data_IF_513448764993
#
_entry.id   IF_513448764993
#
_cell.length_a   1.000
_cell.length_b   1.000
_cell.length_c   1.000
_cell.angle_alpha   90.00
_cell.angle_beta   90.00
_cell.angle_gamma   90.00
#
_symmetry.space_group_name_H-M   'P 1'
#
loop_
_entity.id
_entity.type
_entity.pdbx_description
1 polymer ?
#
# COMPACT_ATOMS: atom_id res chain seq x y z
N UNK A 1 16.52 16.15 -12.32
CA UNK A 1 17.31 14.81 -12.69
C UNK A 1 18.79 14.82 -11.88
N UNK A 2 19.23 15.00 -11.11
CA UNK A 2 20.57 14.85 -10.34
C UNK A 2 20.76 14.23 -9.38
N UNK A 3 19.33 12.94 -8.63
CA UNK A 3 19.97 12.09 -7.22
C UNK A 3 20.54 11.46 -8.01
N UNK A 4 20.57 10.68 -9.02
CA UNK A 4 21.03 9.72 -9.42
C UNK A 4 22.72 9.56 -9.86
N UNK A 5 23.34 10.91 -9.59
CA UNK A 5 25.15 10.95 -10.11
C UNK A 5 26.11 11.04 -8.73
N UNK A 6 26.22 10.03 -7.77
CA UNK A 6 26.76 10.54 -6.78
C UNK A 6 27.10 9.08 -6.26
N UNK A 7 28.28 8.82 -5.70
CA UNK A 7 28.25 7.36 -5.39
C UNK A 7 28.39 7.78 -3.51
N UNK A 8 27.58 6.64 -2.92
CA UNK A 8 26.80 6.23 -1.38
C UNK A 8 26.00 7.27 -1.30
N UNK A 9 25.24 8.14 -1.43
CA UNK A 9 24.22 9.22 -0.93
C UNK A 9 22.70 8.31 -1.33
N UNK A 10 22.67 7.47 -2.56
CA UNK A 10 21.79 7.12 -2.54
C UNK A 10 21.19 5.63 -1.77
N UNK A 11 22.07 5.37 -0.98
CA UNK A 11 22.24 4.02 -0.24
C UNK A 11 21.51 4.89 1.36
N UNK A 12 22.43 5.68 1.87
CA UNK A 12 21.84 6.57 3.24
C UNK A 12 20.17 6.79 2.85
N UNK A 13 19.69 7.20 1.85
CA UNK A 13 18.84 8.05 1.76
C UNK A 13 17.30 7.15 1.69
N UNK A 14 18.00 5.99 0.95
CA UNK A 14 17.06 4.79 0.47
C UNK A 14 16.89 4.03 2.39
N UNK A 15 18.27 3.95 2.99
CA UNK A 15 17.40 3.47 4.38
C UNK A 15 17.29 4.27 5.61
N UNK A 16 17.33 5.73 5.10
CA UNK A 16 16.52 6.79 6.24
C UNK A 16 14.71 6.41 5.58
N UNK A 17 14.71 6.61 4.30
CA UNK A 17 13.37 7.03 4.12
C UNK A 17 12.14 5.74 4.01
N UNK A 18 12.64 4.88 4.25
CA UNK A 18 12.02 3.22 5.05
C UNK A 18 11.65 3.39 6.54
N UNK A 19 12.43 4.60 7.30
CA UNK A 19 11.84 4.54 8.91
C UNK A 19 11.78 5.90 9.48
N UNK A 20 12.36 7.39 8.92
CA UNK A 20 11.74 8.60 9.26
C UNK A 20 12.53 9.43 8.30
N UNK A 21 11.45 10.39 7.76
CA UNK A 21 11.39 11.39 6.45
C UNK A 21 12.45 12.08 6.69
N UNK A 22 12.83 12.46 5.74
CA UNK A 22 13.57 13.88 5.08
C UNK A 22 15.08 14.02 5.93
N UNK A 23 15.76 13.15 4.82
CA UNK A 23 17.50 14.13 4.83
C UNK A 23 17.48 14.53 3.66
N UNK A 24 17.98 16.20 4.10
CA UNK A 24 18.63 17.05 2.79
C UNK A 24 19.49 16.43 2.20
N UNK A 25 18.91 16.38 0.89
CA UNK A 25 20.44 16.14 -0.14
C UNK A 25 21.64 17.15 -0.12
N UNK A 26 22.63 16.41 -0.40
CA UNK A 26 23.63 18.17 -0.23
C UNK A 26 23.19 19.01 -1.35
N UNK A 27 23.05 18.61 -2.17
CA UNK A 27 22.38 19.88 -3.35
C UNK A 27 21.02 20.78 -2.88
N UNK A 28 20.11 20.64 -1.88
CA UNK A 28 19.69 21.88 -0.86
C UNK A 28 20.37 22.04 0.46
N UNK A 29 21.53 21.83 0.90
CA UNK A 29 21.94 22.47 1.91
C UNK A 29 22.64 23.72 1.36
N UNK A 30 22.99 24.25 0.37
CA UNK A 30 24.11 25.34 -0.24
C UNK A 30 22.70 26.54 -0.42
N UNK A 31 21.84 26.68 -0.69
CA UNK A 31 21.12 27.93 -0.58
C UNK A 31 20.14 28.38 0.40
N UNK A 32 20.61 29.80 0.57
CA UNK A 32 19.55 30.23 2.12
C UNK A 32 18.50 30.67 0.85
N UNK A 33 17.15 30.19 2.09
CA UNK A 33 15.53 30.93 1.58
C UNK A 33 15.01 30.23 0.75
N UNK A 34 14.44 29.02 0.97
CA UNK A 34 13.26 27.82 0.51
C UNK A 34 13.88 26.41 0.10
N UNK A 35 15.03 26.64 -0.27
CA UNK A 35 15.46 25.03 -0.75
C UNK A 35 14.77 23.90 0.23
N UNK A 36 14.56 23.75 1.20
CA UNK A 36 13.72 22.45 2.16
C UNK A 36 12.11 22.61 1.40
N UNK A 37 11.28 23.56 1.25
CA UNK A 37 10.28 23.61 0.87
C UNK A 37 10.01 23.19 -0.36
N UNK A 38 10.75 24.03 -1.57
CA UNK A 38 10.91 23.44 -2.70
C UNK A 38 11.34 21.54 -2.70
N UNK A 39 12.06 21.20 -2.58
CA UNK A 39 12.46 19.58 -2.20
C UNK A 39 11.53 19.05 -1.36
N UNK A 40 10.71 19.39 -0.30
CA UNK A 40 9.12 19.04 -0.16
C UNK A 40 8.40 18.88 -1.37
N UNK A 41 8.02 19.55 -1.70
CA UNK A 41 7.12 20.08 -3.05
C UNK A 41 7.72 18.96 -4.19
N UNK A 42 8.91 19.05 -4.59
CA UNK A 42 9.28 18.15 -5.38
C UNK A 42 9.36 16.56 -4.84
N UNK A 43 9.47 15.92 -3.67
CA UNK A 43 9.53 14.69 -2.98
C UNK A 43 7.67 14.24 -3.45
N UNK A 44 6.75 15.37 -2.60
CA UNK A 44 5.18 15.27 -3.04
C UNK A 44 5.19 15.28 -4.29
N UNK A 45 5.17 15.40 -5.46
CA UNK A 45 5.15 15.68 -6.54
C UNK A 45 5.68 14.11 -7.09
N UNK A 46 6.77 13.40 -6.38
CA UNK A 46 7.17 12.48 -7.17
C UNK A 46 6.46 11.51 -6.50
N UNK A 47 6.08 11.30 -5.08
CA UNK A 47 4.86 9.98 -4.58
C UNK A 47 3.62 10.19 -5.12
N UNK A 48 3.39 11.57 -5.63
CA UNK A 48 1.97 11.27 -6.51
C UNK A 48 2.50 10.58 -7.62
N UNK A 49 3.17 10.77 -8.21
CA UNK A 49 3.24 10.45 -9.56
C UNK A 49 3.61 8.76 -9.11
N UNK A 50 4.55 8.29 -8.54
CA UNK A 50 4.41 7.07 -8.11
C UNK A 50 3.05 6.39 -7.27
N UNK A 51 2.27 6.99 -6.63
CA UNK A 51 1.28 7.06 -6.11
C UNK A 51 0.07 6.50 -7.57
N UNK A 52 -0.06 6.89 -8.19
CA UNK A 52 -1.10 6.94 -9.28
C UNK A 52 -0.18 5.25 -9.65
N UNK A 53 0.97 5.40 -10.41
CA UNK A 53 1.42 4.22 -11.23
C UNK A 53 1.39 2.87 -10.44
N UNK A 54 1.25 3.27 -8.75
CA UNK A 54 0.89 1.84 -8.09
C UNK A 54 -0.64 2.02 -8.30
N UNK A 55 -1.39 2.85 -8.43
CA UNK A 55 -2.71 2.41 -8.16
C UNK A 55 -3.79 2.25 -9.63
N UNK A 56 -2.68 2.67 -11.03
CA UNK A 56 -3.38 2.09 -12.23
C UNK A 56 -2.38 0.55 -12.18
N UNK A 57 -1.84 -0.12 -11.39
CA UNK A 57 -1.04 -0.81 -11.24
C UNK A 57 -2.43 -2.31 -10.77
N UNK A 58 -2.45 -1.60 -9.17
CA UNK A 58 -3.85 -1.81 -8.75
C UNK A 58 -5.22 -2.14 -9.48
N UNK A 59 -5.65 -1.22 -10.60
CA UNK A 59 -6.39 -1.44 -11.17
C UNK A 59 -6.35 -2.86 -12.38
N UNK A 60 -5.33 -2.51 -12.86
CA UNK A 60 -4.68 -3.57 -14.01
C UNK A 60 -4.64 -5.25 -13.27
N UNK A 61 -4.08 -5.36 -12.27
CA UNK A 61 -4.06 -6.49 -11.32
C UNK A 61 -5.76 -7.11 -11.45
N UNK A 62 -6.53 -5.98 -10.58
CA UNK A 62 -7.64 -6.20 -10.28
C UNK A 62 -8.31 -7.10 -12.15
N UNK A 63 -8.09 -6.02 -13.22
CA UNK A 63 -8.97 -6.49 -14.22
C UNK A 63 -8.15 -7.84 -14.87
N UNK A 64 -6.83 -8.60 -14.29
CA UNK A 64 -6.53 -9.61 -14.30
C UNK A 64 -6.68 -10.41 -13.25
N UNK A 65 -7.89 -10.50 -12.67
CA UNK A 65 -8.01 -11.55 -11.56
C UNK A 65 -6.78 -11.62 -10.13
N UNK A 66 -5.85 -10.74 -10.30
CA UNK A 66 -4.66 -10.69 -9.66
C UNK A 66 -5.39 -9.75 -8.31
N UNK A 67 -6.42 -10.37 -7.29
CA UNK A 67 -6.89 -9.60 -6.26
C UNK A 67 -6.14 -9.09 -4.96
N UNK A 68 -6.01 -8.11 -4.32
CA UNK A 68 -5.51 -7.73 -3.20
C UNK A 68 -6.26 -8.90 -1.63
N UNK A 69 -5.39 -8.94 -0.80
CA UNK A 69 -5.91 -9.83 0.68
C UNK A 69 -6.10 -8.64 1.16
N UNK A 70 -6.45 -9.07 2.78
CA UNK A 70 -6.71 -8.02 3.92
C UNK A 70 -8.08 -7.49 3.35
N UNK A 71 -8.38 -6.86 4.97
CA UNK A 71 -9.08 -6.12 5.72
C UNK A 71 -9.68 -5.10 4.40
N UNK A 72 -9.48 -4.23 3.73
CA UNK A 72 -9.17 -3.03 3.01
C UNK A 72 -9.43 -3.72 1.25
N UNK A 73 -9.77 -4.65 1.28
CA UNK A 73 -9.67 -5.49 -0.30
C UNK A 73 -11.33 -5.33 -0.68
N UNK A 74 -11.56 -5.93 0.05
CA UNK A 74 -13.50 -5.74 -0.31
C UNK A 74 -13.34 -4.47 -1.05
N UNK A 75 -13.25 -3.44 -0.26
CA UNK A 75 -13.85 -2.03 -0.45
C UNK A 75 -13.11 -2.05 -1.95
N UNK A 76 -12.13 -2.09 -1.53
CA UNK A 76 -11.10 -1.58 -2.86
C UNK A 76 -11.24 -2.37 -4.33
N UNK A 77 -12.08 -3.27 -4.42
CA UNK A 77 -12.58 -4.10 -5.50
C UNK A 77 -13.51 -3.69 -5.73
N UNK A 78 -14.34 -3.26 -4.96
CA UNK A 78 -15.72 -2.35 -4.96
C UNK A 78 -15.53 -0.92 -5.71
N UNK A 79 -14.41 -0.56 -6.09
CA UNK A 79 -13.78 0.72 -6.25
C UNK A 79 -13.79 0.66 -7.49
N UNK A 80 -12.93 -0.29 -7.63
CA UNK A 80 -12.43 -0.89 -9.21
C UNK A 80 -13.32 -1.06 -10.24
N UNK A 81 -14.57 -2.34 -9.52
CA UNK A 81 -15.40 -2.19 -10.41
C UNK A 81 -16.51 -0.92 -11.20
N UNK A 82 -16.88 0.46 -9.90
CA UNK A 82 -16.97 0.90 -10.02
C UNK A 82 -16.35 2.15 -11.46
N UNK A 83 -15.37 2.07 -11.03
CA UNK A 83 -14.16 2.57 -12.26
C UNK A 83 -14.70 2.13 -13.29
N UNK A 84 -14.92 0.65 -13.50
CA UNK A 84 -15.06 -0.08 -15.24
C UNK A 84 -16.43 0.15 -15.36
N UNK A 85 -17.22 0.30 -14.35
CA UNK A 85 -18.90 0.22 -14.89
C UNK A 85 -18.61 1.80 -15.38
N UNK A 86 -17.81 2.81 -14.74
CA UNK A 86 -17.97 4.39 -15.49
C UNK A 86 -17.34 4.37 -16.76
N UNK A 87 -16.43 4.23 -17.18
CA UNK A 87 -15.36 3.76 -18.51
C UNK A 87 -16.37 3.09 -19.01
N UNK A 88 -16.76 1.96 -18.90
CA UNK A 88 -18.02 1.27 -20.26
C UNK A 88 -19.15 2.34 -20.17
N UNK A 89 -19.94 2.98 -19.90
CA UNK A 89 -20.46 4.26 -20.05
C UNK A 89 -19.68 5.73 -20.38
N UNK A 90 -18.92 5.71 -20.44
CA UNK A 90 -18.39 6.56 -21.15
C UNK A 90 -18.01 6.34 -22.41
N UNK A 91 -17.25 5.04 -22.94
CA UNK A 91 -17.25 4.11 -24.01
C UNK A 91 -18.28 4.55 -24.95
N UNK A 92 -19.55 4.03 -24.91
CA UNK A 92 -20.85 3.97 -25.33
C UNK A 92 -21.26 5.17 -25.81
N UNK A 93 -21.21 6.25 -24.68
CA UNK A 93 -21.28 7.59 -25.02
C UNK A 93 -21.10 8.49 -26.04
N UNK A 94 -19.09 8.08 -26.12
CA UNK A 94 -18.16 8.71 -26.91
C UNK A 94 -17.05 7.89 -27.11
N UNK A 95 -17.40 6.98 -28.85
CA UNK A 95 -16.69 5.97 -29.07
C UNK A 95 -15.09 6.47 -29.71
N UNK A 96 -14.63 7.28 -30.05
CA UNK A 96 -14.08 7.65 -31.04
C UNK A 96 -12.55 8.56 -30.31
N UNK A 97 -12.06 8.51 -29.14
CA UNK A 97 -11.01 8.80 -28.24
C UNK A 97 -10.11 7.68 -27.59
N UNK A 98 -8.88 8.14 -27.35
CA UNK A 98 -7.70 7.71 -27.28
C UNK A 98 -7.49 8.15 -25.88
N UNK A 99 -8.76 8.48 -25.11
CA UNK A 99 -8.26 8.69 -23.99
C UNK A 99 -8.77 8.17 -22.56
N UNK A 100 -9.26 6.52 -22.95
CA UNK A 100 -9.27 5.50 -21.95
C UNK A 100 -8.20 5.44 -20.72
N UNK A 101 -6.58 6.01 -21.45
CA UNK A 101 -5.78 5.95 -20.28
C UNK A 101 -5.79 6.94 -19.29
N UNK A 102 -6.09 8.01 -19.87
CA UNK A 102 -6.72 9.41 -19.00
C UNK A 102 -7.61 9.26 -18.48
N UNK A 103 -8.71 9.12 -18.52
CA UNK A 103 -9.97 8.70 -18.36
C UNK A 103 -9.79 7.74 -16.61
N UNK A 104 -9.11 6.61 -16.67
CA UNK A 104 -8.59 5.84 -15.65
C UNK A 104 -7.90 7.05 -15.05
N UNK A 105 -6.78 7.29 -15.26
CA UNK A 105 -5.59 7.92 -14.50
C UNK A 105 -6.78 9.18 -13.54
N UNK A 106 -7.61 9.89 -14.69
CA UNK A 106 -8.79 10.67 -13.85
C UNK A 106 -9.45 10.32 -12.26
N UNK A 107 -10.13 9.01 -12.88
CA UNK A 107 -11.42 7.96 -12.10
C UNK A 107 -10.49 7.84 -10.61
N UNK A 108 -9.10 7.27 -11.13
CA UNK A 108 -8.11 6.38 -10.15
C UNK A 108 -7.39 7.64 -8.90
N UNK A 109 -7.35 9.36 -9.56
CA UNK A 109 -6.94 10.30 -8.68
C UNK A 109 -6.99 10.72 -8.10
N UNK A 110 -8.30 10.47 -6.88
CA UNK A 110 -9.03 10.38 -5.64
C UNK A 110 -8.07 9.31 -4.68
N UNK A 111 -7.82 8.10 -5.21
CA UNK A 111 -7.77 6.76 -4.64
C UNK A 111 -5.91 6.91 -4.34
N UNK A 112 -5.38 7.68 -5.60
CA UNK A 112 -3.91 7.90 -5.55
C UNK A 112 -3.68 8.61 -4.58
N UNK A 113 -4.01 9.32 -4.56
CA UNK A 113 -3.97 10.67 -3.31
C UNK A 113 -4.20 9.93 -2.21
N UNK A 114 -4.96 9.21 -1.73
CA UNK A 114 -5.00 8.66 -0.73
C UNK A 114 -4.24 7.45 -0.04
N UNK A 115 -2.95 7.06 -1.21
CA UNK A 115 -2.59 5.83 -1.11
C UNK A 115 -1.12 6.10 -0.37
N UNK A 116 -1.20 5.43 0.67
CA UNK A 116 0.13 5.44 1.86
C UNK A 116 0.77 4.14 1.73
N UNK A 117 2.11 4.17 1.42
CA UNK A 117 3.07 3.12 1.51
C UNK A 117 2.95 2.61 2.68
N UNK A 118 3.10 1.36 3.17
CA UNK A 118 3.85 0.88 4.49
C UNK A 118 4.73 -1.03 3.73
N UNK A 119 5.32 -1.43 4.39
CA UNK A 119 6.49 -2.31 4.18
C UNK A 119 5.53 -3.77 4.18
N UNK A 120 4.33 -3.54 4.74
CA UNK A 120 3.36 -4.67 4.82
C UNK A 120 2.71 -4.91 4.10
N UNK A 121 1.66 -3.11 3.57
CA UNK A 121 0.96 -3.42 2.93
C UNK A 121 0.15 -2.52 2.48
N UNK A 122 -0.39 -1.75 1.63
CA UNK A 122 -0.85 -0.71 0.80
C UNK A 122 -1.92 0.10 2.07
N UNK A 123 -1.99 1.21 2.58
CA UNK A 123 -2.71 1.96 2.84
C UNK A 123 -3.51 3.08 2.10
N UNK A 124 -4.75 2.61 1.85
CA UNK A 124 -5.80 3.75 1.34
C UNK A 124 -6.65 4.58 2.63
N UNK A 125 -6.26 5.60 2.73
CA UNK A 125 -6.34 6.54 3.76
C UNK A 125 -7.34 7.72 3.57
N UNK A 126 -8.76 6.89 2.91
CA UNK A 126 -9.83 7.87 2.41
C UNK A 126 -10.48 8.37 3.69
N UNK A 127 -10.32 7.49 4.81
CA UNK A 127 -11.58 8.32 6.55
C UNK A 127 -11.03 7.50 7.51
N UNK A 128 -10.60 8.90 7.58
CA UNK A 128 -9.28 8.91 8.97
C UNK A 128 -10.12 8.25 10.40
N UNK A 129 -11.67 8.07 10.16
CA UNK A 129 -12.18 7.79 11.05
C UNK A 129 -12.66 6.15 10.99
N UNK A 130 -12.15 5.01 9.89
CA UNK A 130 -11.85 4.30 9.80
C UNK A 130 -10.37 3.75 9.97
N UNK A 131 -9.23 4.79 10.26
CA UNK A 131 -7.49 4.64 10.24
C UNK A 131 -7.67 3.79 11.91
N UNK A 132 -7.28 3.04 11.82
CA UNK A 132 -7.21 2.25 13.09
C UNK A 132 -5.82 2.38 13.95
N UNK A 133 -5.07 2.95 13.54
CA UNK A 133 -3.88 3.90 13.85
C UNK A 133 -3.92 4.94 14.76
N UNK A 134 -4.68 5.45 14.10
CA UNK A 134 -5.30 6.74 14.28
C UNK A 134 -6.56 6.60 15.63
N UNK A 135 -7.12 5.64 15.75
CA UNK A 135 -8.09 5.43 17.09
C UNK A 135 -6.99 4.79 18.06
N UNK A 136 -6.46 4.16 17.93
CA UNK A 136 -5.67 3.13 18.66
C UNK A 136 -4.23 4.60 19.18
N UNK A 137 -4.19 5.02 18.74
CA UNK A 137 -3.28 6.25 19.15
C UNK A 137 -3.98 7.82 20.01
N UNK A 138 -5.15 7.63 19.48
CA UNK A 138 -6.22 8.66 20.23
C UNK A 138 -5.32 9.91 19.02
N UNK A 139 -5.17 9.84 17.84
CA UNK A 139 -4.54 10.95 17.40
C UNK A 139 -4.98 12.56 17.02
N UNK A 140 -4.41 13.22 17.36
CA UNK A 140 -4.98 14.60 17.52
C UNK A 140 -5.06 15.38 15.70
N UNK A 141 -3.96 15.32 15.41
CA UNK A 141 -3.86 15.05 14.24
C UNK A 141 -4.17 13.79 13.40
N UNK A 142 -5.13 13.83 12.50
CA UNK A 142 -6.27 12.97 11.46
C UNK A 142 -5.51 13.33 10.10
N UNK A 143 -4.78 13.92 9.41
CA UNK A 143 -4.57 14.34 7.86
C UNK A 143 -3.95 13.23 7.41
N UNK A 144 -3.13 12.69 8.11
CA UNK A 144 -2.78 11.32 7.43
C UNK A 144 -2.86 10.13 8.65
N UNK A 145 -1.77 8.74 7.83
CA UNK A 145 -1.70 7.69 9.07
C UNK A 145 -0.74 7.39 9.59
N UNK A 146 -0.92 7.00 10.51
CA UNK A 146 0.74 6.96 11.35
C UNK A 146 1.01 5.25 11.52
N UNK A 147 1.80 5.48 10.19
CA UNK A 147 2.30 4.06 9.21
C UNK A 147 2.87 3.12 10.52
N UNK A 148 3.98 3.48 11.70
CA UNK A 148 4.71 2.91 12.08
C UNK A 148 3.96 2.11 13.49
N UNK A 149 1.82 2.59 13.59
CA UNK A 149 1.52 2.63 14.44
C UNK A 149 -0.01 1.57 13.34
N UNK A 150 0.63 1.18 12.29
CA UNK A 150 -0.43 0.42 11.27
C UNK A 150 -0.31 -0.84 11.57
N UNK A 151 -1.61 -1.57 12.19
CA UNK A 151 -2.09 -3.00 12.23
C UNK A 151 -2.89 -3.60 11.04
N UNK A 152 -2.25 -3.46 10.34
CA UNK A 152 -2.54 -3.74 8.67
C UNK A 152 -2.67 -5.22 8.90
N UNK A 153 -3.16 -5.67 9.52
CA UNK A 153 -4.12 -7.05 9.32
C UNK A 153 -5.72 -6.93 10.07
N UNK A 154 -6.22 -5.72 10.61
CA UNK A 154 -6.79 -4.93 11.24
C UNK A 154 -7.99 -4.16 10.53
N UNK A 155 -7.04 -3.50 9.96
CA UNK A 155 -7.01 -2.06 9.94
C UNK A 155 -8.11 -2.16 8.36
N UNK A 156 -9.36 -1.56 8.31
CA UNK A 156 -10.09 -1.86 6.81
C UNK A 156 -9.83 -0.75 5.97
N UNK A 157 -8.82 -0.08 5.89
CA UNK A 157 -7.96 0.44 4.62
C UNK A 157 -6.46 0.16 4.49
N UNK A 158 -6.35 -1.75 5.16
CA UNK A 158 -5.03 -1.74 4.77
C UNK A 158 -5.30 -2.92 3.68
N UNK A 159 -4.49 -2.93 2.70
CA UNK A 159 -4.58 -4.12 1.34
C UNK A 159 -2.93 -5.20 1.63
N UNK A 160 -3.58 -6.21 1.46
CA UNK A 160 -1.96 -6.91 0.93
C UNK A 160 -2.01 -7.22 -0.49
N UNK A 161 -0.92 -7.09 -1.06
CA UNK A 161 -0.80 -7.67 -2.51
C UNK A 161 0.54 -8.03 -2.97
N UNK A 162 0.52 -9.08 -3.63
CA UNK A 162 1.99 -9.76 -4.00
C UNK A 162 3.20 -9.69 -3.58
N UNK A 163 3.72 -8.49 -3.65
CA UNK A 163 4.47 -7.72 -3.26
C UNK A 163 4.72 -7.52 -1.81
N UNK A 164 3.85 -7.75 -0.74
CA UNK A 164 3.85 -7.75 0.69
C UNK A 164 3.72 -8.83 1.06
N UNK A 165 3.74 -10.19 0.51
CA UNK A 165 4.18 -11.76 0.54
C UNK A 165 5.26 -12.29 0.88
N UNK A 166 6.44 -11.37 0.57
CA UNK A 166 7.65 -11.88 1.52
C UNK A 166 7.99 -11.42 2.86
N UNK A 167 7.56 -10.23 3.15
CA UNK A 167 7.55 -9.52 4.76
C UNK A 167 6.80 -10.74 5.46
N UNK A 168 5.27 -10.87 5.24
CA UNK A 168 4.76 -11.80 5.86
C UNK A 168 5.21 -13.07 6.09
N UNK A 169 5.70 -13.47 5.00
CA UNK A 169 6.52 -14.34 4.92
C UNK A 169 7.90 -14.87 6.32
N UNK A 170 8.73 -13.65 6.04
CA UNK A 170 9.59 -13.64 7.06
C UNK A 170 9.38 -13.39 8.38
N UNK A 171 8.10 -12.72 8.57
CA UNK A 171 7.59 -12.22 9.89
C UNK A 171 7.09 -13.85 10.23
N UNK A 172 6.46 -14.72 9.72
CA UNK A 172 5.89 -15.86 10.31
C UNK A 172 6.99 -16.59 10.75
N UNK A 173 8.24 -16.81 9.80
CA UNK A 173 9.34 -17.67 9.79
C UNK A 173 10.06 -17.11 11.09
N UNK A 174 10.37 -15.94 11.05
CA UNK A 174 10.97 -15.02 12.22
C UNK A 174 10.55 -15.21 14.14
N UNK A 175 9.19 -15.35 13.75
CA UNK A 175 8.47 -15.86 14.60
C UNK A 175 8.39 -17.14 15.29
N UNK A 176 8.49 -17.94 14.35
CA UNK A 176 8.66 -19.67 14.80
C UNK A 176 10.05 -19.84 15.20
N UNK A 177 11.10 -19.16 14.62
CA UNK A 177 12.50 -19.33 14.76
C UNK A 177 12.55 -18.62 16.57
N UNK A 178 11.90 -17.62 16.49
CA UNK A 178 12.07 -17.30 18.48
C UNK A 178 11.18 -18.45 18.97
N UNK A 179 10.06 -18.37 18.75
CA UNK A 179 9.86 -19.62 19.75
C UNK A 179 10.53 -20.77 20.16
N UNK A 180 11.37 -20.94 18.67
CA UNK A 180 12.27 -22.17 19.27
C UNK A 180 13.54 -21.85 19.95
N UNK A 181 13.99 -20.35 20.61
CA UNK A 181 14.50 -19.95 21.12
C UNK A 181 14.02 -19.49 22.64
N UNK A 182 12.93 -19.33 22.60
CA UNK A 182 12.88 -19.01 23.93
C UNK A 182 12.37 -19.75 25.33
N UNK A 183 12.74 -19.76 26.67
CA UNK A 183 12.55 -20.57 27.32
C UNK A 183 11.58 -21.31 27.65
N UNK A 184 11.63 -22.21 28.15
CA UNK A 184 10.21 -23.49 29.06
C UNK A 184 9.36 -22.59 29.32
N UNK A 185 9.89 -21.25 30.70
CA UNK A 185 9.15 -20.89 31.34
C UNK A 185 8.64 -19.33 31.02
N UNK A 186 8.93 -19.14 29.87
CA UNK A 186 8.47 -17.92 29.26
C UNK A 186 7.03 -18.01 28.21
N UNK A 187 6.25 -18.63 28.86
CA UNK A 187 4.72 -19.13 28.78
C UNK A 187 3.73 -17.89 27.72
N UNK A 188 3.99 -16.90 28.70
CA UNK A 188 3.43 -15.38 28.17
C UNK A 188 3.81 -15.01 26.49
N UNK A 189 5.22 -14.71 26.82
CA UNK A 189 5.89 -14.76 25.49
C UNK A 189 5.50 -15.64 23.88
N UNK A 190 5.53 -16.83 24.66
CA UNK A 190 5.66 -17.88 23.60
C UNK A 190 3.86 -17.77 22.97
N UNK A 191 3.25 -17.95 23.55
CA UNK A 191 1.43 -17.74 23.37
C UNK A 191 1.70 -16.26 22.35
N UNK A 192 2.22 -14.64 22.96
CA UNK A 192 2.34 -13.66 22.11
C UNK A 192 3.11 -14.10 20.47
N UNK A 193 4.21 -14.35 20.63
CA UNK A 193 4.88 -15.10 19.23
C UNK A 193 3.93 -16.16 18.71
N UNK A 194 3.14 -16.85 19.38
CA UNK A 194 2.26 -17.76 18.56
C UNK A 194 1.67 -17.16 17.98
N UNK A 195 0.66 -16.27 18.18
CA UNK A 195 -0.06 -15.65 17.84
C UNK A 195 0.25 -14.34 16.69
N UNK A 196 1.47 -14.21 16.74
CA UNK A 196 1.98 -13.40 15.52
C UNK A 196 2.23 -14.05 14.76
N UNK A 197 3.23 -15.30 14.37
CA UNK A 197 3.44 -16.07 13.38
C UNK A 197 1.95 -16.61 12.67
N UNK A 198 0.85 -17.23 13.95
CA UNK A 198 -0.02 -17.49 13.33
C UNK A 198 -1.45 -16.59 12.39
N UNK A 199 -1.22 -15.06 12.34
CA UNK A 199 -1.68 -14.33 12.09
C UNK A 199 -0.66 -13.86 10.58
N UNK A 200 0.41 -14.08 10.83
CA UNK A 200 1.31 -13.63 9.10
C UNK A 200 1.28 -14.79 8.05
N UNK A 201 1.21 -16.71 9.00
CA UNK A 201 0.58 -17.17 7.83
C UNK A 201 -0.64 -17.13 7.40
N UNK A 202 -1.60 -16.80 8.25
CA UNK A 202 -2.88 -16.50 7.36
C UNK A 202 -3.08 -15.47 6.21
N UNK A 203 -2.23 -14.40 6.30
CA UNK A 203 -1.93 -13.45 5.43
C UNK A 203 -1.19 -14.03 4.55
N UNK A 204 0.00 -14.50 4.41
CA UNK A 204 0.41 -15.06 3.59
C UNK A 204 -0.21 -16.13 2.64
N UNK A 205 -1.41 -16.80 3.31
CA UNK A 205 -2.23 -17.62 2.74
C UNK A 205 -3.21 -17.30 1.90
N UNK A 206 -3.72 -16.01 2.58
CA UNK A 206 -4.92 -14.91 1.88
C UNK A 206 -3.99 -14.48 1.13
N UNK A 207 -3.00 -13.96 0.66
CA UNK A 207 -2.23 -13.59 -0.44
C UNK A 207 -2.17 -14.25 -1.35
N UNK A 208 -1.93 -16.14 -1.40
CA UNK A 208 -1.60 -16.63 -2.08
C UNK A 208 -2.77 -17.09 -2.45
N UNK A 209 -4.02 -17.18 -1.94
CA UNK A 209 -5.56 -17.81 -2.03
C UNK A 209 -5.94 -16.62 -2.94
N UNK A 210 -5.86 -15.14 -2.82
CA UNK A 210 -6.15 -14.02 -3.76
C UNK A 210 -5.44 -14.18 -5.34
N UNK A 211 -4.21 -15.06 -5.41
CA UNK A 211 -4.00 -15.10 -6.63
C UNK A 211 -4.04 -16.35 -7.37
N UNK A 212 -4.48 -17.19 -7.03
CA UNK A 212 -4.98 -18.52 -7.66
C UNK A 212 -6.83 -18.17 -7.63
N UNK A 213 -7.10 -17.16 -7.62
CA UNK A 213 -8.72 -17.38 -7.47
C UNK A 213 -9.52 -17.37 -8.98
N UNK A 214 -8.68 -17.82 -10.08
CA UNK A 214 -9.80 -17.43 -11.24
C UNK A 214 -9.28 -18.81 -11.86
N UNK A 215 -10.12 -19.91 -12.16
CA UNK A 215 -10.69 -21.09 -13.20
C UNK A 215 -11.92 -20.97 -13.38
N UNK A 216 -12.70 -20.29 -13.43
CA UNK A 216 -14.11 -20.05 -13.02
C UNK A 216 -14.91 -19.04 -13.93
N UNK A 217 -14.43 -18.52 -14.90
CA UNK A 217 -15.68 -17.54 -15.56
C UNK A 217 -17.09 -18.46 -16.07
N UNK A 218 -17.66 -17.38 -15.29
CA UNK A 218 -19.15 -17.53 -15.42
C UNK A 218 -19.39 -16.44 -16.31
N UNK A 219 -19.49 -16.50 -17.47
CA UNK A 219 -19.82 -15.28 -18.11
C UNK A 219 -21.67 -15.24 -17.78
N UNK A 220 -21.94 -14.04 -17.26
CA UNK A 220 -23.64 -13.62 -17.00
C UNK A 220 -24.29 -14.25 -18.11
N UNK A 221 -25.93 -14.70 -17.19
CA UNK A 221 -26.53 -15.05 -17.98
C UNK A 221 -27.25 -14.09 -19.10
N UNK A 222 -27.28 -14.37 -20.31
CA UNK A 222 -28.17 -13.40 -21.28
C UNK A 222 -29.78 -13.76 -20.94
N UNK A 223 -30.34 -12.23 -20.32
CA UNK A 223 -31.46 -12.28 -20.72
C UNK A 223 -31.66 -10.08 -20.87
#
# INVERSE_FOLDING_TARGET
MEIAHRPGGLLAAKIQLKHLSVATTEGYANRPGGAQAKFLAEIGEEEQKRNLTLTLQAFHDYQNGNWPAGPGARELLTFFRSVEDELGELHVTTPVIKHSDQEVITLLGRRAGALHLGVANYCWFLDPDKALCLKLAKAKDRSRPLAGMCDSARCPQATHHPCHRPVWASSAANSRIFIGKIGRGQKTERARLQAQADRAETIVAAIDTAQTADHGGDRGPDH
#
